data_IF_298758093720
#
_entry.id   IF_298758093720
#
_cell.length_a   1.000
_cell.length_b   1.000
_cell.length_c   1.000
_cell.angle_alpha   90.00
_cell.angle_beta   90.00
_cell.angle_gamma   90.00
#
_symmetry.space_group_name_H-M   'P 1'
#
loop_
_entity.id
_entity.type
_entity.pdbx_description
1 polymer ?
#
# COMPACT_ATOMS: atom_id res chain seq x y z
N UNK A 1 0.26 -17.62 -11.20
CA UNK A 1 1.39 -17.74 -10.44
C UNK A 1 2.66 -16.87 -11.22
N UNK A 2 2.30 -16.85 -12.47
CA UNK A 2 3.70 -15.97 -13.79
C UNK A 2 3.48 -14.86 -13.13
N UNK A 3 2.71 -13.48 -12.87
CA UNK A 3 2.89 -12.52 -12.59
C UNK A 3 4.10 -12.13 -11.49
N UNK A 4 4.02 -12.85 -10.34
CA UNK A 4 4.79 -12.91 -9.20
C UNK A 4 6.19 -12.81 -9.88
N UNK A 5 6.13 -14.09 -10.18
CA UNK A 5 8.01 -14.23 -11.39
C UNK A 5 7.90 -13.44 -12.06
N UNK A 6 7.66 -12.81 -12.31
CA UNK A 6 7.71 -11.50 -13.50
C UNK A 6 8.31 -10.45 -12.75
N UNK A 7 7.57 -9.81 -11.46
CA UNK A 7 8.15 -8.66 -10.55
C UNK A 7 8.99 -8.83 -9.98
N UNK A 8 9.19 -10.08 -9.38
CA UNK A 8 10.68 -10.73 -7.92
C UNK A 8 12.15 -10.43 -9.25
N UNK A 9 11.59 -11.09 -10.90
CA UNK A 9 13.09 -10.79 -11.21
C UNK A 9 13.43 -9.68 -11.98
N UNK A 10 12.11 -8.81 -12.70
CA UNK A 10 12.50 -7.91 -12.90
C UNK A 10 12.53 -6.74 -11.93
N UNK A 11 12.21 -6.55 -10.85
CA UNK A 11 12.31 -5.39 -10.42
C UNK A 11 13.19 -5.93 -8.23
N UNK A 12 13.66 -7.37 -8.91
CA UNK A 12 14.32 -7.29 -7.32
C UNK A 12 16.17 -8.58 -8.02
N UNK A 13 16.03 -9.05 -8.78
CA UNK A 13 16.95 -10.07 -9.24
C UNK A 13 18.00 -9.38 -10.22
N UNK A 14 17.17 -9.21 -11.46
CA UNK A 14 17.99 -8.37 -12.36
C UNK A 14 18.59 -7.44 -11.85
N UNK A 15 17.71 -6.04 -11.50
CA UNK A 15 18.72 -5.16 -10.77
C UNK A 15 19.46 -4.69 -9.95
N UNK A 16 19.36 -6.11 -8.93
CA UNK A 16 20.64 -6.27 -7.95
C UNK A 16 21.47 -7.01 -8.55
N UNK A 17 21.44 -7.84 -9.30
CA UNK A 17 22.16 -8.51 -9.62
C UNK A 17 23.69 -9.31 -9.12
N UNK A 18 22.98 -10.26 -7.82
CA UNK A 18 23.56 -10.43 -7.21
C UNK A 18 25.10 -11.32 -7.35
N UNK A 19 26.17 -11.10 -6.25
CA UNK A 19 27.40 -11.08 -7.17
C UNK A 19 27.73 -12.93 -6.66
N UNK A 20 27.04 -13.81 -5.40
CA UNK A 20 27.06 -14.77 -5.27
C UNK A 20 26.24 -15.29 -4.60
N UNK A 21 25.55 -16.95 -4.23
CA UNK A 21 24.48 -17.53 -4.12
C UNK A 21 24.33 -17.35 -2.50
N UNK A 22 24.90 -16.52 -1.86
CA UNK A 22 24.97 -16.24 -0.32
C UNK A 22 24.02 -14.55 -0.20
N UNK A 23 24.13 -14.16 -1.37
CA UNK A 23 23.81 -12.99 -1.50
C UNK A 23 22.35 -12.64 -1.79
N UNK A 24 22.07 -13.88 -2.64
CA UNK A 24 20.66 -13.61 -3.47
C UNK A 24 19.48 -13.99 -2.41
N UNK A 25 19.61 -14.69 -0.95
CA UNK A 25 18.58 -15.26 -0.44
C UNK A 25 18.32 -14.11 0.72
N UNK A 26 19.19 -12.64 0.80
CA UNK A 26 19.55 -11.60 1.73
C UNK A 26 18.32 -10.69 0.96
N UNK A 27 18.75 -10.42 -0.21
CA UNK A 27 18.35 -9.53 -1.58
C UNK A 27 16.91 -10.17 -1.47
N UNK A 28 16.26 -11.32 -2.07
CA UNK A 28 14.71 -12.07 -2.25
C UNK A 28 14.11 -11.54 -0.67
N UNK A 29 14.69 -12.46 0.40
CA UNK A 29 13.99 -11.96 1.78
C UNK A 29 13.53 -10.58 1.57
N UNK A 30 14.59 -9.75 1.49
CA UNK A 30 14.02 -8.26 1.89
C UNK A 30 13.30 -7.76 0.85
N UNK A 31 13.08 -7.72 -0.46
CA UNK A 31 11.85 -7.86 -1.47
C UNK A 31 11.01 -8.57 -1.13
N UNK A 32 10.66 -9.89 -0.84
CA UNK A 32 9.54 -10.07 -0.22
C UNK A 32 8.70 -9.58 0.97
N UNK A 33 9.25 -9.25 2.25
CA UNK A 33 8.82 -8.18 2.75
C UNK A 33 8.31 -6.77 2.73
N UNK A 34 8.91 -6.57 1.58
CA UNK A 34 8.85 -4.87 1.61
C UNK A 34 7.43 -5.45 0.74
N UNK A 35 7.36 -6.42 -0.26
CA UNK A 35 6.11 -6.88 -1.47
C UNK A 35 4.88 -6.89 -0.39
N UNK A 36 4.79 -8.05 0.46
CA UNK A 36 4.10 -8.70 1.22
C UNK A 36 3.88 -7.39 2.69
N UNK A 37 4.46 -6.88 3.02
CA UNK A 37 4.26 -6.00 4.07
C UNK A 37 4.20 -4.14 4.69
N UNK A 38 4.36 -3.76 3.24
CA UNK A 38 4.59 -2.50 2.70
C UNK A 38 4.47 -2.03 1.48
N UNK A 39 4.16 -2.70 0.49
CA UNK A 39 3.60 -2.76 -0.84
C UNK A 39 2.05 -2.47 -0.92
N UNK A 40 1.25 -1.44 -1.27
CA UNK A 40 0.17 -1.57 -1.63
C UNK A 40 -0.25 -2.02 -3.05
N UNK A 41 -1.68 -2.46 -3.10
CA UNK A 41 -1.51 -3.54 -4.67
C UNK A 41 -2.76 -2.56 -4.75
N UNK A 42 -2.92 -2.30 -6.39
CA UNK A 42 -4.13 -1.45 -6.52
C UNK A 42 -5.27 -2.67 -6.88
N UNK A 43 -4.69 -3.97 -7.47
CA UNK A 43 -5.71 -5.03 -6.99
C UNK A 43 -6.27 -5.34 -6.03
N UNK A 44 -6.08 -5.34 -4.73
CA UNK A 44 -6.28 -5.37 -3.52
C UNK A 44 -7.12 -4.77 -2.50
N UNK A 45 -7.16 -3.23 -3.49
CA UNK A 45 -7.87 -1.92 -3.52
C UNK A 45 -6.60 -0.91 -2.34
N UNK A 46 -5.18 -1.06 -2.71
CA UNK A 46 -4.15 -0.29 -1.93
C UNK A 46 -4.26 -0.81 -0.56
N UNK A 47 -4.22 -1.68 -0.60
CA UNK A 47 -4.14 -2.89 0.61
C UNK A 47 -2.79 -3.95 0.66
N UNK A 48 -2.06 -4.07 1.80
CA UNK A 48 -0.88 -4.90 1.43
C UNK A 48 -1.16 -6.61 1.47
N UNK A 49 -0.23 -7.48 0.80
CA UNK A 49 -0.76 -8.87 0.65
C UNK A 49 -1.15 -9.87 1.98
N UNK A 50 0.04 -8.91 3.20
CA UNK A 50 -0.27 -9.57 4.05
C UNK A 50 -1.37 -8.90 4.93
N UNK A 51 -2.06 -7.77 4.87
CA UNK A 51 -3.46 -7.47 5.30
C UNK A 51 -4.27 -8.27 4.98
N UNK A 52 -4.39 -8.19 3.52
CA UNK A 52 -5.26 -9.46 2.77
C UNK A 52 -5.35 -10.66 3.08
N UNK A 53 -4.01 -11.15 3.56
CA UNK A 53 -4.39 -13.14 3.53
C UNK A 53 -4.66 -12.77 5.28
N UNK A 54 -4.64 -11.72 6.24
CA UNK A 54 -4.75 -12.00 7.01
C UNK A 54 -6.53 -11.58 7.89
N UNK A 55 -7.00 -11.44 6.22
CA UNK A 55 -8.60 -11.04 6.38
C UNK A 55 -8.68 -9.55 7.34
N UNK A 56 -7.60 -8.81 7.36
CA UNK A 56 -7.61 -7.55 7.70
C UNK A 56 -8.44 -6.27 6.48
N UNK A 57 -9.22 -6.55 5.66
CA UNK A 57 -9.58 -5.68 4.23
C UNK A 57 -10.18 -4.68 5.02
N UNK A 58 -11.44 -5.81 5.20
CA UNK A 58 -12.98 -4.83 5.61
C UNK A 58 -12.78 -3.90 6.70
N UNK A 59 -12.10 -4.05 7.66
CA UNK A 59 -11.90 -3.36 8.58
C UNK A 59 -10.87 -1.56 8.43
N UNK A 60 -9.96 -2.25 7.14
CA UNK A 60 -8.76 -1.06 7.03
C UNK A 60 -10.24 -0.21 5.88
N UNK A 61 -10.90 -1.03 5.11
CA UNK A 61 -11.93 0.03 4.14
C UNK A 61 -12.49 0.68 4.94
N UNK A 62 -13.18 -0.14 5.90
CA UNK A 62 -14.39 1.26 7.30
C UNK A 62 -13.55 2.09 7.93
N UNK A 63 -12.04 2.12 7.94
CA UNK A 63 -11.43 2.93 8.57
C UNK A 63 -10.79 3.89 7.52
N UNK A 64 -10.89 3.73 6.74
CA UNK A 64 -10.36 4.64 5.16
C UNK A 64 -11.91 5.25 4.88
N UNK A 65 -13.07 5.17 5.36
CA UNK A 65 -14.42 5.74 4.60
C UNK A 65 -14.83 6.60 5.57
N UNK A 66 -14.47 6.11 7.25
CA UNK A 66 -14.56 7.36 8.60
C UNK A 66 -13.54 8.41 8.37
N UNK A 67 -12.41 8.37 7.51
CA UNK A 67 -11.08 9.56 7.64
C UNK A 67 -11.86 10.43 6.28
N UNK A 68 -12.38 9.55 5.24
CA UNK A 68 -12.98 10.35 4.48
C UNK A 68 -13.98 11.10 4.36
N UNK A 69 -14.80 10.43 5.53
CA UNK A 69 -16.15 11.16 5.83
C UNK A 69 -15.82 12.26 6.38
N UNK A 70 -14.48 12.21 7.99
CA UNK A 70 -14.11 13.53 8.70
C UNK A 70 -13.65 14.39 8.06
N UNK A 71 -12.84 14.22 7.02
CA UNK A 71 -12.24 15.08 6.51
C UNK A 71 -13.19 15.87 5.28
N UNK A 72 -14.42 15.47 5.04
CA UNK A 72 -15.79 15.90 4.20
C UNK A 72 -16.11 17.02 4.99
N UNK A 73 -16.77 16.66 6.57
CA UNK A 73 -17.58 17.26 7.30
C UNK A 73 -16.77 18.56 7.72
N UNK A 74 -14.88 18.65 7.93
CA UNK A 74 -14.12 19.51 8.38
C UNK A 74 -13.81 20.55 6.62
N UNK A 75 -14.25 20.02 5.73
CA UNK A 75 -13.84 20.63 4.48
C UNK A 75 -15.33 21.50 4.37
N UNK A 76 -16.29 20.96 4.44
CA UNK A 76 -18.00 21.56 4.40
C UNK A 76 -18.20 22.74 5.49
N UNK A 77 -17.99 22.66 7.16
CA UNK A 77 -17.79 23.08 8.05
C UNK A 77 -16.86 24.94 7.64
N UNK A 78 -15.32 24.83 7.25
CA UNK A 78 -14.66 25.44 6.54
C UNK A 78 -15.15 26.25 5.70
N UNK A 79 -15.55 26.01 4.46
CA UNK A 79 -16.63 26.65 3.60
C UNK A 79 -17.57 27.22 3.71
N UNK A 80 -18.29 26.96 5.05
CA UNK A 80 -19.42 27.57 5.74
C UNK A 80 -18.90 28.91 6.42
N UNK A 81 -17.99 28.56 7.52
CA UNK A 81 -17.12 29.91 8.01
C UNK A 81 -16.45 31.09 6.75
N UNK A 82 -15.86 30.27 5.83
CA UNK A 82 -15.25 31.59 5.12
C UNK A 82 -16.45 32.26 4.55
N UNK A 83 -17.70 31.46 3.67
CA UNK A 83 -18.80 32.70 2.93
C UNK A 83 -19.58 33.76 4.19
N UNK A 84 -19.33 32.94 5.72
CA UNK A 84 -20.36 33.54 6.59
C UNK A 84 -18.97 35.25 7.30
N UNK A 85 -18.01 35.11 6.88
CA UNK A 85 -16.50 35.92 7.20
C UNK A 85 -16.76 36.85 5.90
N UNK A 86 -17.41 36.80 4.88
CA UNK A 86 -17.10 37.60 3.19
C UNK A 86 -18.46 38.06 2.91
N UNK A 87 -19.69 37.37 3.89
CA UNK A 87 -20.80 38.11 3.73
C UNK A 87 -20.90 39.70 4.33
#
# INVERSE_FOLDING_TARGET
MERWHGSIKRECIRPACPGSLEEAPQLVAAYVDEYNHVRLHSALGYITPADKLNGLDAVIFAERDRKLEEARERRKQARRAATEVAG
#
